data_IF_362768760475
#
_entry.id   IF_362768760475
#
_cell.length_a   1.000
_cell.length_b   1.000
_cell.length_c   1.000
_cell.angle_alpha   90.00
_cell.angle_beta   90.00
_cell.angle_gamma   90.00
#
_symmetry.space_group_name_H-M   'P 1'
#
loop_
_entity.id
_entity.type
_entity.pdbx_description
1 polymer ?
#
# COMPACT_ATOMS: atom_id res chain seq x y z
N UNK A 1 33.42 23.94 -1.20
CA UNK A 1 32.88 24.36 -2.25
C UNK A 1 31.62 22.92 -1.97
N UNK A 2 30.60 23.37 -1.04
CA UNK A 2 29.56 22.62 -1.50
C UNK A 2 27.93 23.67 -0.68
N UNK A 3 27.22 24.16 -1.66
CA UNK A 3 26.57 25.45 -1.59
C UNK A 3 25.41 24.51 -0.59
N UNK A 4 25.29 24.82 0.59
CA UNK A 4 24.19 24.92 1.25
C UNK A 4 22.93 24.79 1.28
N UNK A 5 22.35 24.32 0.34
CA UNK A 5 20.76 24.41 -0.37
C UNK A 5 19.96 23.23 -0.21
N UNK A 6 19.29 23.36 1.49
CA UNK A 6 18.71 22.35 1.58
C UNK A 6 17.81 21.94 0.50
N UNK A 7 17.68 20.41 0.36
CA UNK A 7 16.92 19.87 -1.56
C UNK A 7 15.53 20.33 -1.66
N UNK A 8 14.80 20.88 -0.53
CA UNK A 8 13.53 21.28 -0.68
C UNK A 8 13.52 22.33 0.06
N UNK A 9 13.88 23.80 -0.36
CA UNK A 9 13.75 25.10 -0.09
C UNK A 9 12.21 25.12 0.86
N UNK A 10 10.80 24.89 0.18
CA UNK A 10 9.70 25.19 0.45
C UNK A 10 8.58 23.90 0.65
N UNK A 11 9.64 23.30 1.75
CA UNK A 11 8.70 21.74 2.57
C UNK A 11 7.42 22.56 3.38
N UNK A 12 6.47 21.81 3.59
CA UNK A 12 5.88 21.90 4.13
C UNK A 12 5.62 21.97 5.13
N UNK A 13 5.09 22.48 6.66
CA UNK A 13 5.44 21.46 7.92
C UNK A 13 4.84 20.06 8.25
N UNK A 14 5.32 19.19 8.78
CA UNK A 14 4.97 18.44 9.27
C UNK A 14 3.15 18.22 9.20
N UNK A 15 2.68 19.28 10.27
CA UNK A 15 1.17 19.04 10.53
C UNK A 15 0.55 19.56 9.39
N UNK A 16 1.01 20.25 8.16
CA UNK A 16 0.73 20.56 7.03
C UNK A 16 1.08 19.68 6.02
N UNK A 17 1.68 18.47 6.14
CA UNK A 17 1.71 17.29 5.35
C UNK A 17 0.56 16.26 5.90
N UNK A 18 0.54 16.07 7.12
CA UNK A 18 -0.70 15.19 7.78
C UNK A 18 -1.79 15.51 7.65
N UNK A 19 -2.26 17.29 7.61
CA UNK A 19 -3.47 17.58 7.00
C UNK A 19 -3.91 17.38 5.26
N UNK A 20 -2.56 17.05 4.71
CA UNK A 20 -2.95 17.03 3.27
C UNK A 20 -3.17 15.45 2.69
N UNK A 21 -2.18 14.49 3.67
CA UNK A 21 -2.19 13.21 3.34
C UNK A 21 -3.51 12.68 2.87
N UNK A 22 -4.98 13.05 3.12
CA UNK A 22 -6.11 12.48 2.88
C UNK A 22 -6.54 12.91 1.06
N UNK A 23 -5.63 14.10 0.97
CA UNK A 23 -6.26 14.31 -0.15
C UNK A 23 -5.48 14.04 -1.25
N UNK A 24 -3.86 13.00 -0.78
CA UNK A 24 -2.86 12.62 -1.81
C UNK A 24 -3.37 11.32 -2.29
N UNK A 25 -4.60 10.80 -2.18
CA UNK A 25 -5.06 9.36 -2.25
C UNK A 25 -5.31 9.47 -3.82
N UNK A 26 -6.29 10.39 -4.20
CA UNK A 26 -7.19 10.67 -5.27
C UNK A 26 -6.19 10.40 -6.02
N UNK A 27 -5.04 11.52 -6.42
CA UNK A 27 -4.07 11.83 -7.43
C UNK A 27 -3.35 10.53 -7.21
N UNK A 28 -2.77 10.13 -6.19
CA UNK A 28 -1.87 9.33 -6.48
C UNK A 28 -2.52 7.75 -6.99
N UNK A 29 -3.68 7.66 -6.67
CA UNK A 29 -4.46 6.42 -7.79
C UNK A 29 -4.40 6.26 -9.24
N UNK A 30 -4.87 8.12 -9.30
CA UNK A 30 -5.18 8.33 -11.06
C UNK A 30 -3.77 8.29 -11.60
N UNK A 31 -2.58 8.61 -10.63
CA UNK A 31 -0.96 8.57 -11.37
C UNK A 31 -1.03 7.22 -11.15
N UNK A 32 -1.52 6.25 -10.20
CA UNK A 32 -0.71 4.85 -10.35
C UNK A 32 -1.95 4.18 -11.30
N UNK A 33 -3.07 4.55 -11.89
CA UNK A 33 -3.62 3.83 -13.08
C UNK A 33 -3.22 4.31 -14.02
N UNK A 34 -2.91 5.75 -14.27
CA UNK A 34 -1.35 5.93 -15.47
C UNK A 34 -0.26 5.16 -15.87
N UNK A 35 -0.15 4.51 -14.74
CA UNK A 35 1.06 3.77 -15.34
C UNK A 35 0.57 2.37 -14.98
N UNK A 36 -0.72 1.94 -15.58
CA UNK A 36 -1.38 0.07 -16.08
C UNK A 36 -0.37 -0.11 -17.26
N UNK A 37 0.04 -0.64 -17.47
CA UNK A 37 0.48 -1.34 -18.87
C UNK A 37 -0.74 -1.78 -19.88
N UNK A 38 -0.32 -2.29 -20.76
CA UNK A 38 -1.33 -2.84 -21.45
C UNK A 38 -1.10 -4.58 -21.64
N UNK A 39 -2.50 -5.22 -21.71
CA UNK A 39 -2.41 -6.59 -21.18
C UNK A 39 -2.45 -7.27 -22.67
N UNK A 40 -1.30 -7.86 -22.59
CA UNK A 40 -0.50 -8.46 -23.89
C UNK A 40 0.22 -9.90 -23.18
N UNK A 41 -0.05 -10.92 -23.68
CA UNK A 41 0.37 -12.27 -23.21
C UNK A 41 -0.07 -12.68 -21.81
N UNK A 42 0.90 -13.42 -21.34
CA UNK A 42 1.28 -13.95 -19.86
C UNK A 42 1.29 -12.75 -18.44
N UNK A 43 -0.02 -12.95 -17.49
CA UNK A 43 -0.08 -11.93 -16.51
C UNK A 43 0.52 -13.04 -15.44
N UNK A 44 1.35 -12.82 -14.03
CA UNK A 44 1.55 -13.15 -13.31
C UNK A 44 1.05 -12.25 -11.58
N UNK A 45 0.30 -13.02 -11.20
CA UNK A 45 -0.98 -12.40 -9.68
C UNK A 45 -0.01 -12.71 -8.89
N UNK A 46 0.16 -12.33 -7.59
CA UNK A 46 0.82 -12.65 -6.66
C UNK A 46 -0.02 -11.81 -5.57
N UNK A 47 -0.36 -12.09 -4.18
CA UNK A 47 -0.90 -11.47 -3.54
C UNK A 47 -0.03 -11.71 -1.83
N UNK A 48 0.80 -10.03 -1.66
CA UNK A 48 1.31 -9.87 0.06
C UNK A 48 0.60 -9.42 0.85
N UNK A 49 0.76 -9.81 2.19
CA UNK A 49 0.24 -9.13 3.08
C UNK A 49 0.78 -8.02 3.78
N UNK A 50 -0.54 -7.32 3.74
CA UNK A 50 -0.42 -5.50 4.56
C UNK A 50 -0.48 -5.92 6.07
N UNK A 51 0.41 -5.78 7.21
CA UNK A 51 0.36 -6.30 8.71
C UNK A 51 0.21 -5.06 9.07
N UNK A 52 -1.21 -4.46 9.51
CA UNK A 52 -1.50 -3.06 10.23
C UNK A 52 -0.74 -3.41 11.63
N UNK A 53 -0.32 -4.30 12.16
CA UNK A 53 0.17 -4.19 13.26
C UNK A 53 1.05 -5.76 13.30
N UNK A 54 1.56 -5.95 14.94
CA UNK A 54 2.03 -6.77 15.60
C UNK A 54 1.09 -7.68 16.01
N UNK A 55 1.69 -9.02 15.92
CA UNK A 55 0.33 -10.03 16.46
C UNK A 55 -0.02 -9.97 17.86
N UNK A 56 0.97 -9.81 18.60
CA UNK A 56 1.34 -9.43 20.30
C UNK A 56 0.10 -8.07 20.41
N UNK A 57 -0.14 -7.74 19.34
CA UNK A 57 -1.38 -6.17 19.62
C UNK A 57 -2.59 -6.14 19.01
N UNK A 58 -2.77 -6.91 18.43
CA UNK A 58 -4.09 -7.55 17.73
C UNK A 58 -5.04 -6.83 18.05
N UNK A 59 -5.22 -7.25 19.56
CA UNK A 59 -6.47 -6.63 20.68
C UNK A 59 -6.45 -5.11 20.84
N UNK A 60 -5.38 -4.35 21.16
CA UNK A 60 -5.21 -3.49 20.84
C UNK A 60 -5.44 -2.45 19.88
N UNK A 61 -5.39 -3.06 18.58
CA UNK A 61 -4.97 -2.00 17.07
C UNK A 61 -6.83 -1.38 17.05
N UNK A 62 -6.96 -0.44 17.36
CA UNK A 62 -8.00 0.42 17.18
C UNK A 62 -8.00 0.79 15.61
N UNK A 63 -6.84 1.29 14.60
CA UNK A 63 -7.47 2.21 14.17
C UNK A 63 -8.10 1.20 12.25
N UNK A 64 -7.67 0.40 12.32
CA UNK A 64 -8.32 -0.83 11.06
C UNK A 64 -9.03 -1.95 11.89
N UNK A 65 -9.92 -1.30 12.97
CA UNK A 65 -10.80 -2.64 13.92
C UNK A 65 -11.42 -3.26 13.12
N UNK A 66 -12.21 -2.17 12.20
CA UNK A 66 -13.79 -2.77 11.92
C UNK A 66 -13.18 -3.10 10.08
N UNK A 67 -12.07 -2.45 9.52
CA UNK A 67 -11.65 -2.51 8.36
C UNK A 67 -11.17 -3.94 8.51
N UNK A 68 -9.83 -3.89 9.06
CA UNK A 68 -8.38 -4.71 8.82
C UNK A 68 -8.83 -6.73 9.46
N UNK A 69 -8.80 -7.20 8.50
CA UNK A 69 -9.16 -8.77 9.38
C UNK A 69 -7.96 -9.30 9.55
N UNK A 70 -8.08 -10.64 10.42
CA UNK A 70 -7.19 -11.40 10.43
C UNK A 70 -6.60 -12.62 9.80
N UNK A 71 -5.63 -12.68 9.09
CA UNK A 71 -5.15 -13.24 8.04
C UNK A 71 -4.40 -14.31 8.35
N UNK A 72 -3.76 -15.75 7.35
CA UNK A 72 -2.71 -16.71 7.81
C UNK A 72 -2.01 -16.29 6.55
N UNK A 73 -0.74 -16.76 6.51
CA UNK A 73 -0.24 -16.83 5.46
C UNK A 73 1.03 -18.33 5.55
N UNK A 74 1.65 -18.74 4.96
CA UNK A 74 2.63 -20.18 5.08
C UNK A 74 3.00 -20.01 6.26
N UNK A 75 3.79 -19.02 6.81
CA UNK A 75 4.81 -18.35 7.37
C UNK A 75 4.26 -18.31 8.81
N UNK A 76 2.89 -17.04 8.84
CA UNK A 76 2.25 -16.16 10.27
C UNK A 76 1.26 -16.14 10.42
N UNK A 77 -0.20 -15.57 11.38
CA UNK A 77 -0.75 -15.02 11.41
C UNK A 77 -1.02 -13.64 11.30
N UNK A 78 -1.71 -12.54 10.50
CA UNK A 78 -1.61 -11.13 11.01
C UNK A 78 -2.51 -10.60 11.08
N UNK A 79 -2.82 -9.38 11.02
CA UNK A 79 -4.09 -8.84 11.56
C UNK A 79 -3.68 -7.75 10.65
N UNK A 80 -4.63 -7.43 9.20
CA UNK A 80 -4.25 -6.40 8.34
C UNK A 80 -5.35 -6.85 6.68
N UNK A 81 -4.53 -6.48 5.91
CA UNK A 81 -5.10 -6.47 4.11
C UNK A 81 -4.00 -7.24 3.66
N UNK A 82 -4.66 -8.04 2.37
CA UNK A 82 -3.92 -8.29 1.02
C UNK A 82 -4.02 -7.40 0.25
N UNK A 83 -2.43 -7.10 -0.45
CA UNK A 83 -2.42 -6.24 -1.76
C UNK A 83 -2.20 -7.49 -2.78
N UNK A 84 -3.05 -7.81 -3.67
CA UNK A 84 -3.06 -8.19 -4.74
C UNK A 84 -2.35 -7.28 -6.14
N UNK A 85 -1.38 -7.96 -6.71
CA UNK A 85 -0.70 -7.23 -7.77
C UNK A 85 -0.90 -8.29 -9.04
N UNK A 86 -1.21 -7.53 -10.09
CA UNK A 86 -1.02 -7.89 -11.33
C UNK A 86 -0.02 -7.80 -12.31
N UNK A 87 0.88 -7.99 -12.60
CA UNK A 87 1.90 -7.86 -13.56
C UNK A 87 2.36 -8.31 -15.21
N UNK A 88 2.36 -7.85 -16.02
CA UNK A 88 2.85 -8.70 -17.27
C UNK A 88 4.19 -9.03 -17.38
N UNK A 89 4.99 -9.62 -18.29
CA UNK A 89 5.78 -10.40 -18.51
C UNK A 89 7.20 -9.26 -18.39
N UNK A 90 6.86 -8.43 -18.71
CA UNK A 90 8.01 -7.33 -18.81
C UNK A 90 7.70 -6.35 -17.47
N UNK A 91 6.93 -6.63 -16.21
CA UNK A 91 7.39 -6.25 -15.31
C UNK A 91 6.65 -4.92 -15.38
N UNK A 92 5.49 -4.38 -16.20
CA UNK A 92 4.70 -3.38 -15.76
C UNK A 92 3.49 -4.22 -15.50
N UNK A 93 2.66 -3.10 -14.28
CA UNK A 93 1.96 -3.46 -13.60
C UNK A 93 0.55 -3.23 -14.16
N UNK A 94 -0.21 -4.27 -14.58
CA UNK A 94 -1.73 -4.44 -14.72
C UNK A 94 -3.06 -4.30 -14.03
N UNK A 95 -2.72 -4.41 -12.88
CA UNK A 95 -3.64 -3.92 -11.89
C UNK A 95 -3.41 -4.16 -10.20
N UNK A 96 -4.13 -3.64 -9.32
CA UNK A 96 -4.26 -3.78 -8.14
C UNK A 96 -5.47 -4.02 -7.10
N UNK A 97 -5.56 -4.63 -6.06
CA UNK A 97 -6.64 -4.71 -5.52
C UNK A 97 -5.81 -4.40 -3.98
N UNK A 98 -6.39 -4.24 -2.99
CA UNK A 98 -6.46 -4.47 -1.46
C UNK A 98 -7.78 -4.25 -1.08
N UNK A 99 -7.71 -5.94 -0.23
CA UNK A 99 -8.31 -6.80 0.32
C UNK A 99 -8.63 -6.78 1.76
N UNK A 100 -9.23 -7.06 2.35
CA UNK A 100 -9.25 -7.48 4.46
C UNK A 100 -8.39 -8.83 3.78
N UNK A 101 -7.77 -9.01 4.85
CA UNK A 101 -7.23 -10.71 5.34
C UNK A 101 -8.20 -11.17 5.52
N UNK A 102 -7.86 -12.47 4.80
CA UNK A 102 -8.93 -13.59 4.58
C UNK A 102 -8.63 -14.43 5.92
N UNK A 103 -9.60 -14.49 6.95
CA UNK A 103 -10.07 -15.59 7.55
C UNK A 103 -10.50 -16.78 6.96
N UNK A 104 -9.87 -17.62 6.62
CA UNK A 104 -10.44 -19.23 6.53
C UNK A 104 -11.10 -19.73 8.30
#
# INVERSE_FOLDING_TARGET
MDSGVAPFPALVSYQRFVEWMPSTLIPLSIYLHSCFGQWKGVSVMDSTKIAVCHNRRIKGHKVFKDIGRRGKTSFDWFKGFKLHLVCNDKGELLNIAVTAGNCI
#
